data_IF_816855089607
#
_entry.id   IF_816855089607
#
_cell.length_a   1.000
_cell.length_b   1.000
_cell.length_c   1.000
_cell.angle_alpha   90.00
_cell.angle_beta   90.00
_cell.angle_gamma   90.00
#
_symmetry.space_group_name_H-M   'P 1'
#
loop_
_entity.id
_entity.type
_entity.pdbx_description
1 polymer ?
#
# COMPACT_ATOMS: atom_id res chain seq x y z
N UNK A 1 -21.16 27.20 -11.90
CA UNK A 1 -20.18 26.41 -11.73
C UNK A 1 -19.24 27.76 -12.26
N UNK A 2 -17.75 27.55 -11.99
CA UNK A 2 -16.82 27.83 -13.17
C UNK A 2 -16.38 26.38 -13.54
N UNK A 3 -15.42 26.39 -14.59
CA UNK A 3 -15.13 24.97 -14.89
C UNK A 3 -13.34 25.50 -15.63
N UNK A 4 -12.61 24.66 -14.84
CA UNK A 4 -11.16 25.14 -14.78
C UNK A 4 -10.80 23.59 -16.16
N UNK A 5 -10.48 24.02 -16.83
CA UNK A 5 -9.73 22.86 -17.68
C UNK A 5 -8.73 22.81 -17.49
N UNK A 6 -7.58 21.18 -17.31
CA UNK A 6 -6.10 21.10 -17.33
C UNK A 6 -6.00 19.91 -17.87
N UNK A 7 -4.42 19.81 -18.20
CA UNK A 7 -3.56 18.69 -18.60
C UNK A 7 -2.59 18.23 -17.96
N UNK A 8 -2.36 16.93 -18.18
CA UNK A 8 -1.00 16.12 -17.51
C UNK A 8 -0.33 16.14 -18.75
N UNK A 9 1.02 16.66 -19.05
CA UNK A 9 1.87 16.23 -20.11
C UNK A 9 2.73 15.32 -19.04
N UNK A 10 3.49 14.36 -20.03
CA UNK A 10 4.63 13.73 -19.66
C UNK A 10 6.17 13.62 -20.69
N UNK A 11 6.64 14.01 -19.91
CA UNK A 11 8.11 13.42 -20.79
C UNK A 11 9.00 12.17 -20.52
N UNK A 12 9.84 11.56 -21.26
CA UNK A 12 10.50 10.55 -20.81
C UNK A 12 11.68 10.57 -22.09
N UNK A 13 13.00 10.70 -20.76
CA UNK A 13 14.45 10.59 -21.51
C UNK A 13 14.80 11.88 -22.34
N UNK A 14 14.02 13.08 -21.18
CA UNK A 14 14.48 14.26 -22.29
C UNK A 14 13.37 14.49 -23.58
N UNK A 15 12.62 13.55 -24.04
CA UNK A 15 12.22 13.78 -25.08
C UNK A 15 10.77 14.98 -25.11
N UNK A 16 10.11 14.32 -26.40
CA UNK A 16 8.97 15.42 -26.72
C UNK A 16 8.08 15.33 -25.50
N UNK A 17 7.48 16.56 -25.14
CA UNK A 17 5.79 16.47 -23.77
C UNK A 17 4.79 15.58 -24.84
N UNK A 18 4.22 15.00 -24.30
CA UNK A 18 3.33 14.07 -24.22
C UNK A 18 1.92 14.22 -23.58
N UNK A 19 0.73 14.71 -23.56
CA UNK A 19 -0.42 14.64 -22.83
C UNK A 19 -0.67 13.30 -22.73
N UNK A 20 -0.96 12.75 -21.44
CA UNK A 20 -0.97 11.96 -20.66
C UNK A 20 -2.31 11.48 -20.37
N UNK A 21 -2.95 13.31 -20.33
CA UNK A 21 -4.76 13.35 -19.31
C UNK A 21 -4.45 14.62 -19.93
N UNK A 22 -6.13 14.52 -19.94
CA UNK A 22 -6.85 16.16 -20.25
C UNK A 22 -7.79 16.06 -19.70
N UNK A 23 -8.34 16.77 -18.97
CA UNK A 23 -9.60 16.72 -18.14
C UNK A 23 -10.17 18.23 -17.85
N UNK A 24 -11.52 18.39 -17.27
CA UNK A 24 -12.13 19.47 -16.37
C UNK A 24 -12.27 18.99 -15.19
N UNK A 25 -12.30 20.17 -14.11
CA UNK A 25 -13.06 20.31 -12.98
C UNK A 25 -14.41 21.48 -13.41
N UNK A 26 -15.49 20.78 -12.89
CA UNK A 26 -16.64 22.03 -13.26
C UNK A 26 -17.41 21.84 -11.35
N UNK A 27 -17.03 23.21 -11.27
CA UNK A 27 -17.86 23.18 -9.60
C UNK A 27 -18.00 24.82 -9.04
N UNK A 28 -18.87 24.94 -8.13
CA UNK A 28 -18.58 25.91 -7.12
C UNK A 28 -18.22 25.58 -5.73
N UNK A 29 -16.97 25.70 -5.14
CA UNK A 29 -16.59 25.25 -3.98
C UNK A 29 -16.28 27.04 -2.94
N UNK A 30 -15.97 26.95 -1.88
CA UNK A 30 -15.21 28.10 -0.91
C UNK A 30 -13.70 27.15 -0.64
N UNK A 31 -13.40 25.93 -0.64
CA UNK A 31 -12.25 25.69 -0.58
C UNK A 31 -11.66 24.63 -1.56
N UNK A 32 -10.00 24.80 -1.32
CA UNK A 32 -9.68 23.89 -2.58
C UNK A 32 -10.20 22.81 -2.62
N UNK A 33 -10.21 22.50 -3.99
CA UNK A 33 -10.74 20.86 -4.81
C UNK A 33 -9.57 20.32 -5.34
N UNK A 34 -9.42 19.12 -4.69
CA UNK A 34 -8.06 18.31 -5.12
C UNK A 34 -9.07 17.29 -5.73
N UNK A 35 -8.10 17.07 -6.53
CA UNK A 35 -8.31 15.50 -7.20
C UNK A 35 -7.09 14.69 -8.10
N UNK A 36 -7.21 13.20 -7.37
CA UNK A 36 -6.28 12.71 -7.76
C UNK A 36 -6.09 11.58 -9.02
N UNK A 37 -4.93 12.03 -9.53
CA UNK A 37 -5.02 11.07 -11.10
C UNK A 37 -3.87 9.62 -10.80
N UNK A 38 -3.91 8.82 -11.22
CA UNK A 38 -2.94 8.06 -11.26
C UNK A 38 -2.42 7.76 -12.97
N UNK A 39 -1.04 7.92 -12.99
CA UNK A 39 -0.68 8.07 -14.07
C UNK A 39 0.48 7.18 -14.24
N UNK A 40 0.44 6.19 -15.43
CA UNK A 40 1.35 4.94 -15.54
C UNK A 40 2.42 5.94 -16.22
N UNK A 41 3.68 5.41 -15.81
CA UNK A 41 4.62 5.80 -15.80
C UNK A 41 5.74 4.88 -17.18
N UNK A 42 6.87 4.95 -17.83
CA UNK A 42 7.26 3.72 -18.36
C UNK A 42 8.04 2.88 -17.06
N UNK A 43 8.58 1.72 -17.55
CA UNK A 43 9.47 0.72 -16.93
C UNK A 43 11.01 1.65 -16.29
N UNK A 44 10.90 0.76 -15.55
CA UNK A 44 12.56 1.12 -14.63
C UNK A 44 13.50 1.12 -15.58
N UNK A 45 13.98 2.25 -15.40
CA UNK A 45 14.76 2.39 -16.40
C UNK A 45 14.99 4.08 -17.27
N UNK A 46 14.36 4.38 -17.31
CA UNK A 46 13.86 5.60 -18.11
C UNK A 46 13.53 7.11 -17.09
N UNK A 47 13.98 7.74 -17.35
CA UNK A 47 13.59 9.27 -16.22
C UNK A 47 12.30 9.59 -16.83
N UNK A 48 11.66 10.26 -16.11
CA UNK A 48 10.33 11.04 -16.37
C UNK A 48 10.39 12.27 -15.85
N UNK A 49 9.56 13.13 -16.29
CA UNK A 49 9.28 14.60 -16.19
C UNK A 49 7.61 14.55 -16.38
N UNK A 50 6.97 14.94 -15.18
CA UNK A 50 5.57 15.74 -15.27
C UNK A 50 5.53 17.10 -15.31
N UNK A 51 4.44 17.58 -16.08
CA UNK A 51 4.15 18.63 -16.32
C UNK A 51 2.41 18.95 -15.88
N UNK A 52 2.18 19.58 -14.83
CA UNK A 52 1.10 19.88 -14.63
C UNK A 52 0.46 21.43 -15.54
N UNK A 53 -0.71 21.30 -16.33
CA UNK A 53 -1.00 22.73 -17.25
C UNK A 53 -2.30 22.98 -16.89
N UNK A 54 -2.94 24.60 -16.68
CA UNK A 54 -4.09 24.59 -16.75
C UNK A 54 -4.50 25.11 -18.27
N UNK A 55 -5.10 24.55 -19.09
CA UNK A 55 -5.50 25.16 -20.46
C UNK A 55 -6.23 26.24 -20.60
N UNK A 56 -7.52 26.27 -19.75
CA UNK A 56 -8.20 27.20 -19.55
C UNK A 56 -7.65 28.68 -19.34
N UNK A 57 -8.03 29.49 -20.21
CA UNK A 57 -7.35 31.14 -19.55
C UNK A 57 -8.11 31.28 -18.02
N UNK A 58 -7.15 31.89 -17.67
CA UNK A 58 -7.29 32.89 -16.37
C UNK A 58 -8.62 33.94 -16.16
N UNK A 59 -9.25 33.95 -14.99
CA UNK A 59 -10.40 34.42 -15.04
C UNK A 59 -10.03 36.06 -14.52
N UNK A 60 -10.50 36.66 -15.21
CA UNK A 60 -9.98 38.28 -14.50
C UNK A 60 -11.06 38.59 -13.97
N UNK A 61 -11.71 37.89 -12.82
CA UNK A 61 -12.58 38.44 -11.45
C UNK A 61 -12.15 38.01 -10.52
N UNK A 62 -11.92 39.24 -9.66
CA UNK A 62 -12.30 38.88 -8.57
C UNK A 62 -13.19 37.39 -7.38
N UNK A 63 -14.13 37.64 -8.20
CA UNK A 63 -15.41 36.89 -7.76
C UNK A 63 -15.11 35.07 -8.29
N UNK A 64 -14.22 35.05 -9.07
CA UNK A 64 -13.92 33.46 -10.23
C UNK A 64 -12.06 33.12 -9.14
N UNK A 65 -12.02 32.32 -8.52
CA UNK A 65 -11.10 31.30 -8.17
C UNK A 65 -10.49 30.41 -9.16
N UNK A 66 -9.85 30.23 -9.87
CA UNK A 66 -9.36 29.55 -10.74
C UNK A 66 -7.99 28.84 -10.50
N UNK A 67 -6.96 29.59 -10.06
CA UNK A 67 -5.71 29.15 -9.28
C UNK A 67 -5.41 27.20 -9.48
N UNK A 68 -4.98 27.07 -10.34
CA UNK A 68 -4.18 25.49 -10.60
C UNK A 68 -2.95 25.10 -9.31
N UNK A 69 -2.70 24.40 -8.76
CA UNK A 69 -1.37 24.26 -8.29
C UNK A 69 -1.74 22.36 -7.77
N UNK A 70 -0.44 21.82 -7.99
CA UNK A 70 0.42 20.95 -7.70
C UNK A 70 0.01 20.39 -6.33
N UNK A 71 -0.48 19.62 -5.37
CA UNK A 71 -0.37 19.76 -4.46
C UNK A 71 1.02 18.56 -3.72
N UNK A 72 0.19 17.21 -4.02
CA UNK A 72 1.45 16.43 -3.81
C UNK A 72 1.37 15.37 -5.49
N UNK A 73 2.59 14.54 -4.91
CA UNK A 73 2.59 13.70 -5.93
C UNK A 73 3.21 12.05 -5.28
N UNK A 74 2.76 10.99 -5.35
CA UNK A 74 3.03 9.88 -4.53
C UNK A 74 3.75 8.99 -5.80
N UNK A 75 4.47 8.51 -6.06
CA UNK A 75 5.33 7.54 -6.61
C UNK A 75 4.95 5.70 -6.60
N UNK A 76 3.89 5.08 -7.03
CA UNK A 76 3.20 3.89 -6.92
C UNK A 76 4.34 2.67 -7.51
N UNK A 77 5.68 2.24 -6.37
CA UNK A 77 6.34 1.12 -7.56
C UNK A 77 5.84 0.20 -7.04
N UNK A 78 5.02 -0.76 -8.16
CA UNK A 78 4.26 -2.36 -7.74
C UNK A 78 5.73 -3.35 -7.61
N UNK A 79 6.24 -3.27 -6.97
CA UNK A 79 7.49 -4.22 -6.65
C UNK A 79 6.60 -5.87 -5.55
N UNK A 80 7.24 -6.45 -6.14
CA UNK A 80 6.73 -7.86 -5.80
C UNK A 80 7.75 -8.49 -4.74
N UNK A 81 8.14 -7.87 -3.68
CA UNK A 81 8.72 -7.82 -2.24
C UNK A 81 8.37 -8.97 -1.60
N UNK A 82 9.44 -9.78 -1.72
CA UNK A 82 9.26 -10.87 -0.46
C UNK A 82 9.57 -10.50 0.91
N UNK A 83 8.60 -10.83 1.59
CA UNK A 83 9.00 -10.41 3.15
C UNK A 83 9.20 -11.99 3.94
N UNK A 84 10.75 -12.24 3.70
CA UNK A 84 10.87 -14.06 4.32
C UNK A 84 10.82 -13.52 5.35
N UNK A 85 9.86 -14.77 5.94
CA UNK A 85 9.81 -14.66 7.70
C UNK A 85 8.66 -13.60 8.48
N UNK A 86 8.11 -13.24 7.73
CA UNK A 86 7.05 -12.27 7.96
C UNK A 86 5.35 -12.81 8.32
N UNK A 87 4.67 -12.63 9.34
CA UNK A 87 3.24 -13.03 8.94
C UNK A 87 2.24 -12.00 8.98
N UNK A 88 1.86 -11.76 7.76
CA UNK A 88 0.43 -11.28 7.76
C UNK A 88 -0.89 -11.21 8.16
N UNK A 89 -1.32 -10.58 9.04
CA UNK A 89 -2.73 -10.40 9.60
C UNK A 89 -3.72 -9.52 9.00
N UNK A 90 -4.84 -9.84 8.22
CA UNK A 90 -5.83 -8.84 7.56
C UNK A 90 -7.23 -9.25 8.32
N UNK A 91 -7.98 -8.48 9.01
CA UNK A 91 -9.33 -8.53 9.47
C UNK A 91 -10.05 -7.70 8.66
N UNK A 92 -11.21 -7.82 8.37
CA UNK A 92 -12.21 -6.71 8.10
C UNK A 92 -13.56 -7.25 8.62
N UNK A 93 -14.41 -6.05 9.16
CA UNK A 93 -15.25 -6.14 9.85
C UNK A 93 -16.17 -4.68 10.09
N UNK A 94 -17.62 -4.44 9.92
CA UNK A 94 -18.25 -3.79 9.37
C UNK A 94 -18.41 -2.56 10.50
N UNK A 95 -17.42 -1.43 10.40
CA UNK A 95 -17.42 -0.45 11.44
C UNK A 95 -18.42 -0.13 12.52
N UNK A 96 -19.78 -0.07 11.74
CA UNK A 96 -21.18 0.00 12.41
C UNK A 96 -21.06 -1.12 14.04
N UNK A 97 -20.54 -1.63 14.12
CA UNK A 97 -20.32 -2.74 15.19
C UNK A 97 -19.19 -2.21 16.61
N UNK A 98 -18.79 -1.22 15.90
CA UNK A 98 -17.62 -1.02 16.93
C UNK A 98 -17.77 0.66 17.62
N UNK A 99 -19.16 1.36 17.29
CA UNK A 99 -19.54 2.81 17.78
C UNK A 99 -18.53 3.79 17.48
N UNK A 100 -17.66 3.51 16.07
CA UNK A 100 -16.36 4.70 15.88
C UNK A 100 -15.24 4.65 16.55
N UNK A 101 -14.83 3.29 17.46
CA UNK A 101 -13.51 2.93 17.79
C UNK A 101 -13.10 2.40 17.26
N UNK A 102 -11.74 1.95 17.43
CA UNK A 102 -11.01 1.14 16.31
C UNK A 102 -10.79 -0.05 17.05
N UNK A 103 -11.42 -1.64 16.68
CA UNK A 103 -10.98 -2.35 17.73
C UNK A 103 -9.96 -3.12 18.47
N UNK A 104 -9.74 -3.41 19.87
CA UNK A 104 -8.38 -4.10 20.05
C UNK A 104 -8.19 -5.43 18.98
N UNK A 105 -7.07 -5.61 18.55
CA UNK A 105 -7.13 -7.00 17.80
C UNK A 105 -5.96 -7.60 18.73
N UNK A 106 -5.89 -9.23 19.70
CA UNK A 106 -4.87 -9.40 19.64
C UNK A 106 -5.30 -10.84 19.49
N UNK A 107 -3.97 -11.46 19.20
CA UNK A 107 -3.59 -12.70 18.36
C UNK A 107 -2.51 -13.89 19.26
N UNK A 108 -2.85 -14.72 19.25
CA UNK A 108 -1.88 -15.74 19.64
C UNK A 108 -1.08 -16.80 18.68
N UNK A 109 -0.35 -16.13 17.11
CA UNK A 109 -0.19 -17.31 16.53
C UNK A 109 0.94 -18.44 16.95
N UNK A 110 0.53 -19.27 16.36
CA UNK A 110 1.87 -20.41 16.30
C UNK A 110 2.18 -20.07 15.34
N UNK A 111 3.66 -19.47 15.62
CA UNK A 111 4.79 -19.04 14.71
C UNK A 111 5.66 -20.30 13.91
N UNK A 112 6.75 -20.55 14.18
CA UNK A 112 7.63 -21.25 13.00
C UNK A 112 7.05 -22.90 13.08
N UNK A 113 7.20 -23.37 11.70
CA UNK A 113 7.57 -24.79 12.46
C UNK A 113 8.56 -25.64 12.10
N UNK A 114 9.38 -26.32 13.01
CA UNK A 114 10.30 -26.83 13.23
C UNK A 114 10.46 -28.00 13.19
N UNK A 115 11.84 -28.81 13.23
CA UNK A 115 11.72 -30.23 13.17
C UNK A 115 11.97 -30.46 14.92
N UNK A 116 11.10 -31.41 15.63
CA UNK A 116 11.61 -31.65 17.11
C UNK A 116 11.49 -33.47 16.41
N UNK A 117 11.65 -33.78 17.77
CA UNK A 117 11.38 -35.46 17.70
C UNK A 117 10.66 -36.34 17.50
N UNK A 118 10.27 -37.11 16.77
CA UNK A 118 8.91 -37.45 16.44
C UNK A 118 8.36 -38.07 17.90
N UNK A 119 8.66 -38.32 19.01
CA UNK A 119 8.22 -38.51 20.15
C UNK A 119 8.16 -37.39 21.13
N UNK A 120 7.53 -36.14 20.52
CA UNK A 120 7.92 -35.14 21.40
C UNK A 120 6.66 -34.68 21.28
N UNK A 121 5.77 -33.91 21.93
CA UNK A 121 4.46 -33.48 22.19
C UNK A 121 4.95 -32.08 22.28
N UNK A 122 4.47 -31.38 21.13
CA UNK A 122 4.74 -29.55 21.36
C UNK A 122 3.90 -28.97 21.95
N UNK A 123 2.14 -29.71 22.43
CA UNK A 123 1.60 -29.05 23.69
C UNK A 123 2.05 -29.00 24.94
N UNK A 124 2.46 -30.38 25.62
CA UNK A 124 2.40 -30.52 26.57
C UNK A 124 4.13 -30.57 26.98
N UNK A 125 5.10 -30.15 25.63
CA UNK A 125 6.30 -30.50 25.95
C UNK A 125 6.79 -31.79 26.44
N UNK A 126 6.08 -32.60 26.79
CA UNK A 126 6.57 -34.03 26.99
C UNK A 126 6.99 -35.21 25.80
N UNK A 127 7.83 -35.86 26.33
CA UNK A 127 8.30 -37.44 25.10
C UNK A 127 7.56 -38.40 25.61
N UNK A 128 7.22 -38.82 24.40
CA UNK A 128 6.02 -39.89 25.08
C UNK A 128 6.97 -41.36 24.25
N UNK A 129 7.43 -42.48 25.21
CA UNK A 129 7.98 -43.75 24.79
C UNK A 129 9.61 -43.06 24.27
N UNK A 130 10.54 -43.77 23.58
CA UNK A 130 11.73 -44.31 23.09
C UNK A 130 11.72 -43.31 22.06
N UNK A 131 12.53 -42.43 21.59
CA UNK A 131 12.71 -41.75 20.73
C UNK A 131 13.62 -42.03 19.31
N UNK A 132 13.06 -42.47 18.50
CA UNK A 132 13.27 -43.56 17.23
C UNK A 132 14.52 -42.80 16.09
N UNK A 133 15.16 -41.70 16.93
CA UNK A 133 16.25 -40.98 15.81
C UNK A 133 15.54 -40.09 14.58
N UNK A 134 14.28 -40.11 14.73
CA UNK A 134 13.17 -39.54 13.53
C UNK A 134 13.13 -38.21 14.02
N UNK A 135 12.86 -37.05 13.18
CA UNK A 135 12.20 -35.46 13.31
C UNK A 135 10.70 -36.07 12.68
N UNK A 136 9.98 -34.96 12.84
CA UNK A 136 8.75 -34.36 12.91
C UNK A 136 8.73 -33.04 12.46
N UNK A 137 7.72 -32.34 11.64
CA UNK A 137 7.52 -31.20 11.29
C UNK A 137 6.41 -30.49 12.77
N UNK A 138 6.61 -29.94 13.39
CA UNK A 138 5.67 -29.33 14.59
C UNK A 138 6.22 -27.58 14.83
N UNK A 139 4.87 -26.83 15.13
CA UNK A 139 5.52 -25.98 15.95
C UNK A 139 5.76 -25.90 17.36
N UNK A 140 6.81 -25.63 18.10
CA UNK A 140 7.27 -25.43 19.31
C UNK A 140 7.38 -24.08 19.75
N UNK A 141 7.20 -24.36 20.94
CA UNK A 141 7.76 -22.72 21.72
C UNK A 141 8.56 -23.40 23.00
N UNK A 142 9.06 -24.35 23.05
CA UNK A 142 10.19 -25.13 23.69
C UNK A 142 11.55 -24.55 23.16
N UNK A 143 12.64 -24.00 23.80
CA UNK A 143 14.10 -22.95 23.62
C UNK A 143 14.57 -23.97 22.91
N UNK A 144 14.61 -25.71 23.55
CA UNK A 144 15.77 -26.67 22.95
C UNK A 144 15.82 -26.04 21.66
N UNK A 145 14.33 -26.43 21.01
CA UNK A 145 13.98 -26.65 19.86
C UNK A 145 14.27 -25.30 18.70
N UNK A 146 14.15 -24.15 19.19
CA UNK A 146 13.91 -23.12 18.63
C UNK A 146 15.14 -22.75 17.97
N UNK A 147 16.32 -22.95 18.74
CA UNK A 147 17.55 -22.52 18.22
C UNK A 147 18.51 -23.63 16.91
N UNK A 148 17.83 -25.33 16.86
CA UNK A 148 18.63 -25.63 15.77
C UNK A 148 17.27 -25.92 14.24
#
# INVERSE_FOLDING_TARGET
>A
GNTVKYAIDLQTDGGAWQTVLETAVSGKTTSGYERSHRIDLPQAGSTWTLRLRKVSPDANSVKIGDVMTLQSYTEVIDAKLRYPHTALLYIEFDSSQFNGSIPQISCEPRGRVIRVPDNYNPETREYNGTWSGGFKWAWTDNPAWIYY
#
